data_IF_701322754298
#
_entry.id   IF_701322754298
#
_cell.length_a   1.000
_cell.length_b   1.000
_cell.length_c   1.000
_cell.angle_alpha   90.00
_cell.angle_beta   90.00
_cell.angle_gamma   90.00
#
_symmetry.space_group_name_H-M   'P 1'
#
loop_
_entity.id
_entity.type
_entity.pdbx_description
1 polymer ?
#
# COMPACT_ATOMS: atom_id res chain seq x y z
N UNK A 1 12.91 -14.48 -1.63
CA UNK A 1 11.98 -14.09 -0.60
C UNK A 1 12.42 -14.30 0.96
N UNK A 2 12.64 -13.73 1.63
CA UNK A 2 13.05 -14.03 3.03
C UNK A 2 11.98 -14.07 3.77
N UNK A 3 12.02 -14.45 4.93
CA UNK A 3 10.34 -15.00 6.52
C UNK A 3 10.15 -13.16 6.45
N UNK A 4 11.54 -12.53 6.43
CA UNK A 4 10.99 -11.34 7.04
C UNK A 4 10.48 -10.04 6.28
N UNK A 5 10.56 -10.37 4.58
CA UNK A 5 10.07 -9.87 3.53
C UNK A 5 8.56 -9.96 3.16
N UNK A 6 8.25 -12.05 3.50
CA UNK A 6 6.86 -11.85 3.37
C UNK A 6 6.41 -11.40 4.63
N UNK A 7 6.94 -11.22 5.67
CA UNK A 7 5.86 -10.45 7.00
C UNK A 7 5.51 -9.28 6.72
N UNK A 8 6.45 -7.82 5.84
CA UNK A 8 6.62 -6.92 5.37
C UNK A 8 5.60 -7.24 4.13
N UNK A 9 5.46 -7.71 3.52
CA UNK A 9 4.75 -7.61 2.17
C UNK A 9 3.14 -8.19 2.85
N UNK A 10 2.71 -9.13 3.53
CA UNK A 10 1.76 -9.47 4.27
C UNK A 10 1.02 -7.98 5.05
N UNK A 11 2.15 -7.17 5.93
CA UNK A 11 1.35 -6.25 6.31
C UNK A 11 0.99 -4.93 5.37
N UNK A 12 1.48 -5.04 4.31
CA UNK A 12 1.16 -4.06 3.74
C UNK A 12 -0.29 -4.21 2.72
N UNK A 13 -0.23 -5.63 1.98
CA UNK A 13 -1.42 -6.19 1.49
C UNK A 13 -2.21 -6.15 2.64
N UNK A 14 -2.27 -6.47 4.03
CA UNK A 14 -3.33 -6.65 5.06
C UNK A 14 -4.07 -4.74 4.93
N UNK A 15 -2.81 -3.82 4.77
CA UNK A 15 -3.50 -2.66 4.44
C UNK A 15 -4.32 -1.74 3.96
N UNK A 16 -4.08 -2.75 2.31
CA UNK A 16 -4.94 -2.75 1.35
C UNK A 16 -6.22 -3.05 1.31
N UNK A 17 -6.14 -4.40 1.92
CA UNK A 17 -7.67 -4.83 2.38
C UNK A 17 -8.57 -3.74 3.08
N UNK A 18 -7.60 -4.01 4.24
CA UNK A 18 -8.50 -3.17 5.00
C UNK A 18 -8.88 -2.13 4.32
N UNK A 19 -8.75 -1.09 3.62
CA UNK A 19 -9.12 0.25 2.71
C UNK A 19 -10.13 -0.18 1.50
N UNK A 20 -10.14 -1.45 1.07
CA UNK A 20 -10.90 -2.10 0.08
C UNK A 20 -11.94 -2.37 0.90
N UNK A 21 -12.00 -3.21 2.04
CA UNK A 21 -13.10 -3.56 2.74
C UNK A 21 -14.24 -2.50 2.91
N UNK A 22 -13.72 -0.88 2.83
CA UNK A 22 -14.62 -0.13 3.41
C UNK A 22 -14.86 0.90 2.10
N UNK A 23 -14.76 0.02 0.95
CA UNK A 23 -15.21 0.63 -0.57
C UNK A 23 -14.75 1.64 -1.02
N UNK A 24 -15.13 2.34 -2.12
CA UNK A 24 -15.15 3.26 -2.59
C UNK A 24 -14.84 4.52 -2.18
N UNK A 25 -16.17 4.81 -1.41
CA UNK A 25 -16.65 5.84 -0.87
C UNK A 25 -15.09 6.13 0.29
N UNK A 26 -15.20 5.07 0.51
CA UNK A 26 -14.03 5.41 1.97
C UNK A 26 -12.60 6.01 1.19
N UNK A 27 -12.29 5.06 0.10
CA UNK A 27 -11.01 5.67 -0.51
C UNK A 27 -11.05 7.16 -1.23
N UNK A 28 -12.00 7.28 -1.54
CA UNK A 28 -12.15 8.83 -2.21
C UNK A 28 -12.09 10.20 -1.11
N UNK A 29 -12.88 9.71 0.09
CA UNK A 29 -12.26 10.00 0.89
C UNK A 29 -11.44 10.47 1.61
N UNK A 30 -10.17 9.72 1.55
CA UNK A 30 -8.93 9.57 1.94
C UNK A 30 -8.27 11.41 1.57
N UNK A 31 -7.36 11.89 2.48
CA UNK A 31 -6.64 12.72 2.05
C UNK A 31 -5.28 12.02 0.74
N UNK A 32 -4.87 12.95 -0.16
CA UNK A 32 -4.27 12.70 -1.60
C UNK A 32 -2.79 12.22 -0.35
N UNK A 33 -2.14 11.79 0.48
CA UNK A 33 -1.06 11.59 1.45
C UNK A 33 -1.69 11.28 2.60
N UNK A 34 -1.20 10.56 3.57
CA UNK A 34 -1.05 9.63 4.87
C UNK A 34 -0.13 9.03 5.33
N UNK A 35 -0.27 8.47 6.58
CA UNK A 35 1.16 7.84 7.04
C UNK A 35 0.38 6.81 8.39
N UNK A 36 0.87 5.41 8.12
CA UNK A 36 0.23 4.19 8.79
C UNK A 36 1.33 3.78 10.05
N UNK A 37 0.92 3.26 11.18
CA UNK A 37 2.09 2.22 11.70
C UNK A 37 1.89 0.34 11.41
N UNK A 38 2.22 -0.15 11.61
CA UNK A 38 1.89 -1.90 11.64
C UNK A 38 3.38 -2.19 12.70
N UNK A 39 2.74 -3.51 13.22
CA UNK A 39 3.37 -4.27 14.25
C UNK A 39 4.08 -5.13 13.32
N UNK A 40 5.44 -5.29 13.12
CA UNK A 40 6.30 -6.30 12.45
C UNK A 40 7.23 -6.86 13.54
N UNK A 41 7.04 -8.32 13.87
CA UNK A 41 7.77 -8.96 14.82
C UNK A 41 7.90 -8.04 16.46
N UNK A 42 6.88 -6.95 16.71
CA UNK A 42 7.42 -6.69 17.83
C UNK A 42 7.70 -4.82 17.59
N UNK A 43 8.06 -4.89 16.44
CA UNK A 43 8.89 -3.53 16.04
C UNK A 43 7.58 -2.56 15.32
N UNK A 44 7.72 -1.31 15.93
CA UNK A 44 6.78 -0.44 15.10
C UNK A 44 7.26 -0.11 13.65
N UNK A 45 6.92 -0.34 12.69
CA UNK A 45 7.31 0.31 11.42
C UNK A 45 6.30 0.93 10.70
N UNK A 46 6.71 2.52 10.38
CA UNK A 46 5.71 3.62 9.54
C UNK A 46 5.96 3.04 8.28
N UNK A 47 4.40 3.25 8.04
CA UNK A 47 4.31 3.15 6.11
C UNK A 47 3.39 4.39 5.82
N UNK A 48 3.44 4.51 4.30
CA UNK A 48 2.72 5.61 4.02
C UNK A 48 1.88 5.44 3.07
N UNK A 49 0.77 6.10 2.59
CA UNK A 49 -0.11 6.27 1.66
C UNK A 49 -0.22 7.04 0.94
N UNK A 50 -0.51 7.26 -0.40
CA UNK A 50 -0.49 8.29 -1.66
C UNK A 50 -1.76 7.52 -2.40
N UNK A 51 -2.67 8.48 -2.52
CA UNK A 51 -4.44 8.68 -3.13
C UNK A 51 -3.41 8.96 -4.21
N UNK A 52 -3.23 8.08 -5.97
CA UNK A 52 -2.93 8.88 -6.98
C UNK A 52 -4.75 9.19 -7.36
N UNK A 53 -4.60 10.15 -8.49
CA UNK A 53 -5.59 10.43 -8.77
C UNK A 53 -5.21 11.01 -10.73
N UNK A 54 -4.00 10.74 -10.74
CA UNK A 54 -3.38 11.34 -11.70
C UNK A 54 -3.67 10.14 -13.28
N UNK A 55 -4.27 10.74 -14.63
CA UNK A 55 -4.37 10.02 -15.60
C UNK A 55 -5.54 8.89 -15.38
N UNK A 56 -6.83 9.19 -15.23
CA UNK A 56 -7.91 8.18 -14.73
C UNK A 56 -7.34 6.55 -13.80
N UNK A 57 -6.38 6.76 -13.27
CA UNK A 57 -6.40 5.98 -12.14
C UNK A 57 -6.88 6.19 -10.98
N UNK A 58 -7.54 5.75 -10.48
CA UNK A 58 -8.49 6.10 -9.45
C UNK A 58 -7.63 4.73 -8.10
N UNK A 59 -6.48 5.42 -7.58
CA UNK A 59 -5.51 4.45 -6.89
C UNK A 59 -5.00 4.71 -5.58
N UNK A 60 -4.97 3.96 -4.62
CA UNK A 60 -4.28 4.06 -3.19
C UNK A 60 -3.13 3.18 -3.26
N UNK A 61 -2.22 3.53 -3.35
CA UNK A 61 -0.51 3.35 -3.46
C UNK A 61 -0.50 2.96 -1.60
N UNK A 62 0.01 1.75 -0.95
CA UNK A 62 0.50 1.78 -0.05
C UNK A 62 1.91 1.41 0.16
N UNK A 63 2.91 2.33 1.14
CA UNK A 63 4.90 1.82 0.98
C UNK A 63 4.78 1.78 2.01
N UNK A 64 5.62 0.47 2.41
CA UNK A 64 6.38 0.50 3.68
C UNK A 64 8.21 0.02 3.22
N UNK A 65 8.71 0.42 4.09
CA UNK A 65 10.34 0.24 3.85
C UNK A 65 10.90 0.01 4.86
N UNK A 66 11.95 -1.35 4.75
CA UNK A 66 12.57 -1.39 5.68
C UNK A 66 14.13 -1.30 5.23
N UNK A 67 14.56 -0.34 6.05
CA UNK A 67 15.92 -0.11 6.64
C UNK A 67 17.07 -1.38 6.22
N UNK A 68 18.12 -1.25 4.97
CA UNK A 68 18.82 -2.69 5.07
C UNK A 68 20.06 -2.23 5.87
N UNK A 69 21.44 -2.23 5.31
CA UNK A 69 22.65 -1.99 5.32
C UNK A 69 22.81 -0.75 4.12
N UNK A 70 24.09 0.48 5.34
CA UNK A 70 24.50 1.39 4.62
C UNK A 70 23.40 2.12 3.97
N UNK A 71 22.11 2.40 4.57
CA UNK A 71 21.53 3.64 3.36
C UNK A 71 20.48 2.83 2.27
N UNK A 72 20.92 1.62 2.04
CA UNK A 72 20.11 0.96 1.58
C UNK A 72 18.88 0.66 2.05
N UNK A 73 17.45 0.66 1.20
CA UNK A 73 16.06 0.08 1.81
C UNK A 73 15.57 -0.72 0.65
N UNK A 74 14.32 -1.75 1.30
CA UNK A 74 13.51 -2.32 0.53
C UNK A 74 12.36 -1.77 0.46
N UNK A 75 11.83 -1.92 -0.42
CA UNK A 75 10.34 -1.35 -0.44
C UNK A 75 9.22 -2.31 -0.52
N UNK A 76 8.16 -1.97 -0.06
CA UNK A 76 7.10 -3.04 -0.17
C UNK A 76 6.11 -2.52 -0.71
N UNK A 77 5.25 -2.73 -1.67
CA UNK A 77 4.27 -1.96 -2.14
C UNK A 77 3.10 -2.71 -1.88
N UNK A 78 1.64 -1.78 -2.18
CA UNK A 78 0.60 -2.72 -2.41
C UNK A 78 -0.46 -2.03 -3.00
N UNK A 79 -1.92 -1.95 -3.52
CA UNK A 79 -2.57 -1.16 -3.78
C UNK A 79 -4.08 -1.51 -3.71
N UNK A 80 -5.07 -0.22 -4.17
CA UNK A 80 -6.48 -0.63 -4.43
C UNK A 80 -6.89 0.35 -5.42
N UNK A 81 -7.61 -0.33 -6.36
CA UNK A 81 -7.56 0.38 -7.55
C UNK A 81 -9.71 0.43 -7.29
N UNK A 82 -9.85 1.18 -7.80
CA UNK A 82 -11.75 1.77 -8.25
C UNK A 82 -12.22 1.67 -9.93
N UNK A 83 -12.60 0.74 -9.82
CA UNK A 83 -13.00 0.74 -10.95
C UNK A 83 -14.71 1.82 -11.47
N UNK A 84 -14.89 2.04 -12.83
CA UNK A 84 -15.84 3.18 -12.91
C UNK A 84 -17.18 2.81 -11.90
N UNK A 85 -17.45 1.66 -11.98
CA UNK A 85 -19.15 1.35 -11.27
C UNK A 85 -18.44 1.43 -9.54
N UNK A 86 -17.27 1.52 -9.56
CA UNK A 86 -17.11 1.92 -8.04
C UNK A 86 -16.84 0.99 -7.36
N UNK A 87 -16.86 -0.25 -7.78
CA UNK A 87 -16.30 -1.81 -7.09
C UNK A 87 -14.98 -0.98 -6.89
N UNK A 88 -14.32 -1.86 -6.00
CA UNK A 88 -12.70 -1.72 -5.47
C UNK A 88 -11.73 -3.55 -5.96
N UNK A 89 -10.65 -3.17 -6.17
CA UNK A 89 -9.92 -4.18 -6.20
C UNK A 89 -8.24 -4.01 -6.11
N UNK A 90 -8.02 -5.43 -5.55
CA UNK A 90 -6.36 -5.33 -5.70
C UNK A 90 -5.75 -4.81 -6.51
N UNK A 91 -4.42 -4.31 -7.21
CA UNK A 91 -3.69 -3.62 -8.13
C UNK A 91 -2.69 -5.14 -7.89
N UNK A 92 -2.62 -5.19 -9.41
CA UNK A 92 -1.56 -6.55 -9.55
C UNK A 92 0.13 -5.90 -9.28
N UNK A 93 0.67 -7.08 -9.21
CA UNK A 93 2.58 -6.77 -8.93
C UNK A 93 3.14 -5.56 -9.90
N UNK A 94 2.60 -5.76 -11.29
CA UNK A 94 2.99 -4.89 -12.06
C UNK A 94 2.31 -3.40 -12.36
N UNK A 95 1.09 -3.61 -11.71
CA UNK A 95 0.78 -2.03 -11.63
C UNK A 95 0.98 -1.71 -10.53
N UNK A 96 1.53 -1.94 -9.42
CA UNK A 96 2.07 -1.70 -8.16
C UNK A 96 3.36 -1.40 -8.78
N UNK A 97 3.88 -1.96 -9.15
CA UNK A 97 5.61 -1.78 -10.16
C UNK A 97 5.74 -0.51 -10.65
N UNK A 98 5.02 0.27 -11.04
CA UNK A 98 4.59 1.71 -11.90
C UNK A 98 5.03 2.31 -10.68
N UNK A 99 4.78 2.08 -9.33
CA UNK A 99 5.21 3.05 -8.01
C UNK A 99 6.62 2.59 -7.21
N UNK A 100 7.33 2.15 -7.65
CA UNK A 100 8.75 1.44 -7.00
C UNK A 100 10.35 2.27 -6.79
#
# INVERSE_FOLDING_TARGET
MTELDALYQKAIDEQALLIMDRGSAAIKALPDYGDFTVLIKGQEVRGYWMRNVLHEKKHVIFELSRSLWLGFYRKYLSGVGIHADGSTFLLSDEEVGDYD
#
